data_IF_080792184070
#
_entry.id   IF_080792184070
#
_cell.length_a   1.000
_cell.length_b   1.000
_cell.length_c   1.000
_cell.angle_alpha   90.00
_cell.angle_beta   90.00
_cell.angle_gamma   90.00
#
_symmetry.space_group_name_H-M   'P 1'
#
loop_
_entity.id
_entity.type
_entity.pdbx_description
1 polymer ?
#
# COMPACT_ATOMS: atom_id res chain seq x y z
N UNK A 1 -46.26 -26.15 -31.89
CA UNK A 1 -45.14 -27.29 -31.36
C UNK A 1 -44.21 -26.69 -30.82
N UNK A 2 -44.07 -26.64 -29.03
CA UNK A 2 -42.92 -25.74 -28.26
C UNK A 2 -41.54 -26.61 -28.50
N UNK A 3 -40.62 -26.26 -29.03
CA UNK A 3 -39.74 -26.39 -29.57
C UNK A 3 -38.34 -27.51 -28.69
N UNK A 4 -38.07 -27.88 -28.48
CA UNK A 4 -37.57 -29.11 -27.41
C UNK A 4 -35.84 -27.72 -27.46
N UNK A 5 -35.70 -27.35 -28.52
CA UNK A 5 -34.26 -26.55 -28.45
C UNK A 5 -34.38 -24.98 -27.52
N UNK A 6 -35.53 -24.68 -27.00
CA UNK A 6 -35.88 -23.83 -26.57
C UNK A 6 -35.49 -23.89 -25.01
N UNK A 7 -36.01 -25.23 -24.30
CA UNK A 7 -35.95 -25.75 -23.29
C UNK A 7 -34.22 -26.33 -23.31
N UNK A 8 -33.55 -26.75 -24.20
CA UNK A 8 -32.63 -26.88 -23.57
C UNK A 8 -30.95 -25.61 -23.69
N UNK A 9 -31.56 -24.34 -24.46
CA UNK A 9 -31.07 -23.29 -24.17
C UNK A 9 -31.46 -22.86 -22.59
N UNK A 10 -32.65 -23.08 -22.31
CA UNK A 10 -33.03 -22.17 -20.77
C UNK A 10 -32.39 -23.29 -19.79
N UNK A 11 -31.98 -24.89 -20.07
CA UNK A 11 -31.57 -25.28 -18.86
C UNK A 11 -29.79 -25.23 -18.88
N UNK A 12 -29.56 -24.52 -20.10
CA UNK A 12 -27.87 -24.60 -20.57
C UNK A 12 -27.76 -23.08 -19.72
N UNK A 13 -28.49 -22.09 -20.01
CA UNK A 13 -28.51 -20.81 -18.90
C UNK A 13 -28.77 -20.79 -17.45
N UNK A 14 -29.13 -22.03 -17.06
CA UNK A 14 -29.61 -21.65 -15.36
C UNK A 14 -28.19 -22.55 -15.03
N UNK A 15 -27.31 -23.42 -15.81
CA UNK A 15 -26.53 -24.27 -14.75
C UNK A 15 -24.92 -23.63 -15.30
N UNK A 16 -24.71 -22.56 -15.66
CA UNK A 16 -23.75 -22.16 -16.47
C UNK A 16 -22.77 -20.32 -16.08
N UNK A 17 -23.64 -20.18 -14.61
CA UNK A 17 -23.21 -18.15 -14.68
C UNK A 17 -23.19 -18.10 -13.65
N UNK A 18 -22.54 -19.08 -12.42
CA UNK A 18 -22.55 -18.45 -11.32
C UNK A 18 -20.94 -18.75 -10.96
N UNK A 19 -20.18 -17.52 -10.50
CA UNK A 19 -18.79 -17.46 -10.26
C UNK A 19 -18.37 -18.98 -9.86
N UNK A 20 -17.16 -19.38 -9.67
CA UNK A 20 -16.83 -20.48 -9.50
C UNK A 20 -16.26 -20.32 -8.07
N UNK A 21 -15.90 -21.02 -7.12
CA UNK A 21 -15.33 -20.57 -5.72
C UNK A 21 -14.33 -19.83 -5.44
N UNK A 22 -13.76 -20.05 -6.81
CA UNK A 22 -11.91 -19.41 -7.01
C UNK A 22 -12.18 -18.45 -7.61
N UNK A 23 -13.09 -18.05 -8.06
CA UNK A 23 -13.76 -16.34 -8.97
C UNK A 23 -14.22 -15.55 -7.65
N UNK A 24 -14.78 -16.05 -6.99
CA UNK A 24 -15.00 -15.36 -5.56
C UNK A 24 -14.08 -15.26 -4.66
N UNK A 25 -13.04 -15.86 -4.93
CA UNK A 25 -12.07 -15.48 -3.62
C UNK A 25 -11.12 -14.20 -4.09
N UNK A 26 -11.38 -13.72 -5.63
CA UNK A 26 -10.48 -12.55 -6.35
C UNK A 26 -11.61 -11.13 -6.61
N UNK A 27 -12.56 -11.08 -6.29
CA UNK A 27 -13.55 -10.04 -6.09
C UNK A 27 -13.31 -9.17 -5.62
N UNK A 28 -12.16 -8.27 -5.25
CA UNK A 28 -12.27 -6.90 -4.63
C UNK A 28 -13.24 -6.07 -5.84
N UNK A 29 -14.02 -5.44 -4.48
CA UNK A 29 -15.04 -3.84 -5.04
C UNK A 29 -14.01 -3.39 -5.44
N UNK A 30 -14.33 -2.32 -6.89
CA UNK A 30 -13.49 -0.86 -6.80
C UNK A 30 -13.41 0.03 -5.96
N UNK A 31 -14.22 0.22 -4.88
CA UNK A 31 -14.06 0.66 -3.61
C UNK A 31 -12.90 -0.16 -3.09
N UNK A 32 -13.04 -0.77 -2.55
CA UNK A 32 -11.68 -1.24 -1.75
C UNK A 32 -9.89 -1.52 -2.73
N UNK A 33 -10.40 -1.15 -3.66
CA UNK A 33 -9.27 -1.14 -4.97
C UNK A 33 -8.60 0.18 -4.69
N UNK A 34 -9.90 1.14 -5.13
CA UNK A 34 -10.02 2.45 -4.63
C UNK A 34 -8.94 2.96 -3.01
N UNK A 35 -9.46 2.31 -2.37
CA UNK A 35 -8.99 2.61 -0.50
C UNK A 35 -7.38 2.43 -0.45
N UNK A 36 -7.29 1.23 -1.50
CA UNK A 36 -6.00 0.84 -1.12
C UNK A 36 -5.00 1.65 -2.10
N UNK A 37 -5.18 2.02 -3.37
CA UNK A 37 -4.74 2.92 -4.54
C UNK A 37 -4.31 4.11 -3.73
N UNK A 38 -5.60 4.93 -2.46
CA UNK A 38 -5.39 6.10 -2.28
C UNK A 38 -4.11 5.64 -0.55
N UNK A 39 -3.89 4.70 -0.30
CA UNK A 39 -3.38 4.44 1.36
C UNK A 39 -1.87 4.52 0.78
N UNK A 40 -1.62 3.73 -0.77
CA UNK A 40 -0.46 3.21 -1.29
C UNK A 40 0.61 4.32 -1.46
N UNK A 41 -0.59 5.79 -2.07
CA UNK A 41 0.11 6.91 -3.15
C UNK A 41 0.17 7.93 -1.46
N UNK A 42 -0.67 7.49 -0.24
CA UNK A 42 -0.07 8.57 1.24
C UNK A 42 0.57 8.08 1.37
N UNK A 43 1.26 6.34 1.27
CA UNK A 43 2.66 6.06 1.95
C UNK A 43 3.66 6.89 1.23
N UNK A 44 3.68 6.40 0.00
CA UNK A 44 5.15 7.09 -0.74
C UNK A 44 5.00 8.55 -1.48
N UNK A 45 3.92 9.11 -0.69
CA UNK A 45 4.00 10.59 -0.96
C UNK A 45 4.65 10.84 0.28
N UNK A 46 4.45 10.32 1.42
CA UNK A 46 5.29 10.91 2.64
C UNK A 46 6.76 10.18 2.94
N UNK A 47 7.21 9.31 2.50
CA UNK A 47 7.82 8.66 2.17
C UNK A 47 9.41 9.69 1.17
N UNK A 48 8.83 10.02 0.01
CA UNK A 48 9.07 10.88 -1.13
C UNK A 48 9.34 12.29 -0.37
N UNK A 49 8.69 12.33 0.18
CA UNK A 49 8.56 14.24 1.02
C UNK A 49 9.45 14.14 2.24
N UNK A 50 9.62 13.13 2.88
CA UNK A 50 10.59 12.65 4.01
C UNK A 50 11.68 12.94 3.40
N UNK A 51 12.28 12.33 2.19
CA UNK A 51 13.62 12.30 1.47
C UNK A 51 13.86 13.33 1.40
N UNK A 52 13.41 14.30 0.31
CA UNK A 52 12.87 15.88 -0.78
C UNK A 52 13.20 16.88 0.73
N UNK A 53 12.65 16.56 2.06
CA UNK A 53 12.44 17.42 3.24
C UNK A 53 13.90 17.13 3.92
N UNK A 54 14.24 16.31 3.90
CA UNK A 54 15.52 15.93 4.63
C UNK A 54 16.87 16.32 3.66
N UNK A 55 16.37 16.30 2.41
CA UNK A 55 17.63 16.70 1.41
C UNK A 55 17.81 18.28 1.30
N UNK A 56 16.84 18.84 1.47
CA UNK A 56 16.48 20.33 1.28
C UNK A 56 17.35 20.74 2.47
N UNK A 57 17.15 20.12 4.13
CA UNK A 57 17.65 20.81 5.34
C UNK A 57 19.43 20.26 5.21
N UNK A 58 20.03 18.86 5.06
CA UNK A 58 20.58 18.14 5.30
C UNK A 58 21.61 17.87 4.09
N UNK A 59 21.48 18.20 2.77
CA UNK A 59 21.74 17.44 1.82
C UNK A 59 21.36 16.14 1.65
N UNK A 60 22.27 15.78 0.70
CA UNK A 60 22.32 14.32 0.08
C UNK A 60 21.85 13.10 1.26
N UNK A 61 20.93 12.85 1.25
CA UNK A 61 20.43 11.51 2.21
C UNK A 61 21.65 10.32 2.15
N UNK A 62 22.06 9.76 3.49
CA UNK A 62 22.86 8.84 3.06
C UNK A 62 21.81 7.48 2.69
N UNK A 63 22.56 6.35 2.22
CA UNK A 63 22.14 5.65 1.36
C UNK A 63 21.10 4.83 2.26
N UNK A 64 21.34 4.16 3.49
CA UNK A 64 20.65 3.06 4.55
C UNK A 64 19.46 4.15 5.08
N UNK A 65 19.58 5.53 4.88
CA UNK A 65 17.99 6.20 5.20
C UNK A 65 17.20 6.06 4.35
N UNK A 66 18.08 6.35 3.17
CA UNK A 66 16.88 6.47 2.10
C UNK A 66 16.46 5.09 1.70
N UNK A 67 16.86 3.90 2.01
CA UNK A 67 16.96 2.54 1.87
C UNK A 67 15.09 2.54 3.04
N UNK A 68 16.07 2.80 4.46
CA UNK A 68 14.84 2.68 5.76
C UNK A 68 14.03 3.61 5.72
N UNK A 69 13.66 4.87 4.67
CA UNK A 69 12.23 5.87 4.69
C UNK A 69 11.69 4.68 3.39
N UNK A 70 12.28 4.64 2.36
CA UNK A 70 11.62 4.11 1.17
C UNK A 70 10.72 2.37 1.63
N UNK A 71 11.49 1.79 2.38
CA UNK A 71 11.12 0.41 2.47
C UNK A 71 9.59 0.29 4.30
N UNK A 72 9.83 1.68 4.92
CA UNK A 72 8.81 1.87 5.60
C UNK A 72 7.25 1.45 5.37
N UNK A 73 6.59 0.78 5.96
CA UNK A 73 4.85 0.39 5.32
C UNK A 73 4.11 0.98 6.39
N UNK A 74 5.14 1.26 7.60
CA UNK A 74 3.73 2.06 8.81
C UNK A 74 3.75 4.06 8.67
N UNK A 75 2.63 4.09 8.56
CA UNK A 75 1.92 5.18 8.19
C UNK A 75 2.27 6.30 8.62
N UNK A 76 2.00 6.03 10.09
CA UNK A 76 1.83 6.90 11.84
C UNK A 76 3.33 7.00 12.05
N UNK A 77 4.38 5.78 11.52
CA UNK A 77 5.52 5.97 11.64
C UNK A 77 6.31 7.12 10.96
N UNK A 78 6.10 6.76 9.12
CA UNK A 78 6.44 7.82 8.02
C UNK A 78 6.22 9.59 8.83
N UNK A 79 4.53 9.63 9.34
CA UNK A 79 4.36 11.15 9.43
C UNK A 79 5.08 11.55 10.68
N UNK A 80 5.87 10.50 11.49
CA UNK A 80 6.46 11.20 12.82
C UNK A 80 8.03 11.19 11.93
N UNK A 81 8.81 10.74 11.32
CA UNK A 81 9.64 11.03 10.84
C UNK A 81 9.81 12.40 9.78
N UNK A 82 9.09 12.13 8.83
CA UNK A 82 8.35 13.81 8.06
C UNK A 82 8.68 14.69 9.37
N UNK A 83 7.98 14.77 9.63
CA UNK A 83 7.54 15.68 11.12
C UNK A 83 9.28 16.16 11.63
N UNK A 84 9.96 15.29 12.13
CA UNK A 84 10.84 15.41 12.76
C UNK A 84 12.28 15.80 11.83
N UNK A 85 11.83 15.38 10.80
CA UNK A 85 12.42 15.61 9.75
C UNK A 85 12.50 17.48 9.39
N UNK A 86 11.22 17.97 9.68
CA UNK A 86 11.12 19.02 9.74
C UNK A 86 11.39 20.15 10.48
N UNK A 87 11.76 19.25 12.23
CA UNK A 87 12.17 20.21 13.04
C UNK A 87 13.22 20.36 14.12
N UNK A 88 13.56 18.37 13.74
CA UNK A 88 14.22 18.14 14.45
C UNK A 88 15.72 18.35 13.67
N UNK A 89 16.95 18.01 14.63
CA UNK A 89 18.45 18.38 14.35
C UNK A 89 18.64 17.07 13.34
N UNK A 90 19.72 17.10 12.79
CA UNK A 90 20.31 15.97 11.93
C UNK A 90 20.59 14.60 12.90
N UNK A 91 21.38 14.44 13.94
CA UNK A 91 21.59 13.48 14.95
C UNK A 91 20.66 12.65 14.91
N UNK A 92 19.44 13.90 15.93
CA UNK A 92 18.35 13.07 16.09
C UNK A 92 17.48 12.26 14.80
N UNK A 93 17.22 13.12 13.94
CA UNK A 93 16.87 11.94 12.55
C UNK A 93 17.72 11.14 11.95
N UNK A 94 18.87 11.31 12.33
CA UNK A 94 19.59 9.70 12.00
C UNK A 94 19.53 8.57 12.95
N UNK A 95 19.52 8.83 14.36
CA UNK A 95 19.50 8.02 15.35
C UNK A 95 17.72 7.69 15.06
N UNK A 96 16.47 8.06 14.68
CA UNK A 96 15.52 7.87 14.55
C UNK A 96 15.06 7.07 13.37
N UNK A 97 16.11 7.57 12.23
CA UNK A 97 15.74 6.77 10.39
C UNK A 97 16.64 5.37 11.03
N UNK A 98 17.62 5.09 11.60
CA UNK A 98 18.69 4.02 11.99
C UNK A 98 17.84 3.00 13.06
N UNK A 99 17.08 3.12 14.00
CA UNK A 99 16.09 2.21 14.90
C UNK A 99 15.33 1.75 13.81
N UNK A 100 15.41 0.62 13.79
CA UNK A 100 14.87 -0.54 12.85
C UNK A 100 13.59 -0.35 13.95
N UNK A 101 12.65 -0.79 13.06
CA UNK A 101 11.32 -0.94 13.84
C UNK A 101 11.27 -2.29 14.73
N UNK A 102 11.29 -1.85 15.66
CA UNK A 102 10.73 -2.83 16.72
C UNK A 102 10.12 -3.59 17.05
N UNK A 103 10.18 -4.74 15.79
CA UNK A 103 8.68 -5.91 15.82
C UNK A 103 9.24 -6.88 14.84
N UNK A 104 10.39 -7.46 15.23
CA UNK A 104 10.56 -8.75 14.68
C UNK A 104 11.57 -9.44 15.82
N UNK A 105 10.99 -9.89 16.91
CA UNK A 105 11.03 -11.11 17.88
C UNK A 105 10.04 -11.58 18.08
N UNK A 106 9.86 -12.91 18.11
CA UNK A 106 9.17 -13.82 18.41
C UNK A 106 8.21 -14.28 19.71
#
# INVERSE_FOLDING_TARGET
>A
MRNRFDRLAKDIAQEGLGPTPEEEEFVMTTQELVEQFIEQGRKQGLAQGTIELYEARFGAMPPALRSAVEAMRDLPTLRKWHLLVGTGTREEVHESLSAEPAERSS
#
